data_IF_290110275078
#
_entry.id   IF_290110275078
#
_cell.length_a   1.000
_cell.length_b   1.000
_cell.length_c   1.000
_cell.angle_alpha   90.00
_cell.angle_beta   90.00
_cell.angle_gamma   90.00
#
_symmetry.space_group_name_H-M   'P 1'
#
loop_
_entity.id
_entity.type
_entity.pdbx_description
1 polymer ?
#
# COMPACT_ATOMS: atom_id res chain seq x y z
N UNK A 1 22.87 -10.04 17.85
CA UNK A 1 23.09 -9.58 16.60
C UNK A 1 21.81 -10.06 15.75
N UNK A 2 21.49 -9.12 14.93
CA UNK A 2 20.00 -9.61 14.05
C UNK A 2 20.17 -11.00 13.04
N UNK A 3 19.48 -11.66 13.04
CA UNK A 3 19.84 -12.60 11.76
C UNK A 3 19.83 -11.92 10.40
N UNK A 4 20.78 -12.29 10.14
CA UNK A 4 21.11 -11.83 8.71
C UNK A 4 20.68 -12.76 7.15
N UNK A 5 19.81 -12.63 6.49
CA UNK A 5 19.82 -13.43 5.27
C UNK A 5 20.40 -13.72 4.53
N UNK A 6 21.65 -12.70 4.31
CA UNK A 6 22.81 -12.57 3.05
C UNK A 6 23.63 -12.20 4.47
N UNK A 7 25.11 -12.62 4.36
CA UNK A 7 26.26 -11.77 4.44
C UNK A 7 25.71 -9.99 4.63
N UNK A 8 26.46 -9.26 5.57
CA UNK A 8 26.04 -7.81 5.65
C UNK A 8 24.30 -7.53 5.29
N UNK A 9 23.64 -7.96 4.99
CA UNK A 9 22.23 -7.76 4.74
C UNK A 9 21.30 -8.02 6.18
N UNK A 10 20.73 -7.15 7.03
CA UNK A 10 20.28 -7.65 8.19
C UNK A 10 18.79 -8.20 7.50
N UNK A 11 18.04 -8.90 8.36
CA UNK A 11 16.95 -9.03 8.44
C UNK A 11 16.16 -8.10 8.68
N UNK A 12 14.79 -7.29 8.23
CA UNK A 12 14.17 -6.17 8.44
C UNK A 12 12.98 -6.96 9.03
N UNK A 13 13.02 -7.08 10.37
CA UNK A 13 12.07 -8.08 11.10
C UNK A 13 10.88 -7.06 12.45
N UNK A 14 11.30 -5.98 12.45
CA UNK A 14 10.97 -4.87 13.30
C UNK A 14 11.05 -3.53 13.09
N UNK A 15 10.65 -2.88 13.39
CA UNK A 15 10.11 -1.27 13.34
C UNK A 15 10.01 -1.10 14.47
N UNK A 16 11.14 -0.06 15.18
CA UNK A 16 11.41 0.97 16.65
C UNK A 16 10.26 1.82 15.89
N UNK A 17 9.23 1.52 17.04
CA UNK A 17 8.27 3.06 16.99
C UNK A 17 8.67 4.38 17.13
N UNK A 18 9.85 4.87 16.70
CA UNK A 18 10.36 5.83 17.32
C UNK A 18 9.68 7.12 16.66
N UNK A 19 9.66 8.13 17.77
CA UNK A 19 9.08 9.18 17.62
C UNK A 19 9.09 10.07 15.23
N UNK A 20 10.32 9.84 15.18
CA UNK A 20 10.66 9.97 13.71
C UNK A 20 9.89 9.02 12.61
N UNK A 21 9.70 7.73 13.14
CA UNK A 21 8.74 6.98 12.16
C UNK A 21 7.38 7.74 12.27
N UNK A 22 7.06 8.09 13.30
CA UNK A 22 5.27 8.55 13.21
C UNK A 22 5.69 9.91 12.65
N UNK A 23 6.59 10.77 12.72
CA UNK A 23 6.53 12.15 12.04
C UNK A 23 6.95 12.06 10.30
N UNK A 24 7.52 10.73 10.03
CA UNK A 24 7.68 10.71 8.68
C UNK A 24 6.53 9.61 8.35
N UNK A 25 5.83 9.20 8.30
CA UNK A 25 3.97 8.69 8.21
C UNK A 25 3.60 10.15 7.99
N UNK A 26 3.35 10.75 9.43
CA UNK A 26 2.19 11.80 9.00
C UNK A 26 2.69 12.58 8.31
N UNK A 27 3.87 13.28 7.38
CA UNK A 27 4.43 14.04 6.23
C UNK A 27 3.90 13.06 4.58
N UNK A 28 4.20 12.15 4.62
CA UNK A 28 3.23 11.21 3.47
C UNK A 28 2.57 11.14 3.46
N UNK A 29 1.00 11.18 4.35
CA UNK A 29 -0.20 11.30 4.39
C UNK A 29 -0.39 12.48 4.25
N UNK A 30 0.09 14.03 4.80
CA UNK A 30 -0.44 15.18 4.31
C UNK A 30 0.03 15.12 3.44
N UNK A 31 1.50 14.63 2.69
CA UNK A 31 1.91 14.76 1.29
C UNK A 31 0.77 14.17 0.37
N UNK A 32 0.34 13.09 0.54
CA UNK A 32 -0.80 12.14 -0.07
C UNK A 32 -2.40 13.16 -0.28
N UNK A 33 -2.75 13.92 0.93
CA UNK A 33 -3.97 14.39 1.13
C UNK A 33 -3.92 15.16 0.36
N UNK A 34 -2.87 16.33 0.25
CA UNK A 34 -2.34 17.89 -0.15
C UNK A 34 -2.39 17.81 -1.76
N UNK A 35 -1.82 16.54 -2.39
CA UNK A 35 -0.95 16.47 -3.54
C UNK A 35 -0.90 15.65 -4.11
N UNK A 36 -0.60 14.36 -3.85
CA UNK A 36 -0.35 13.46 -4.35
C UNK A 36 -0.84 12.60 -4.97
N UNK A 37 -2.89 12.51 -4.48
CA UNK A 37 -3.62 11.96 -5.39
C UNK A 37 -4.44 12.88 -6.33
N UNK A 38 -3.85 14.16 -6.95
CA UNK A 38 -3.61 14.40 -8.13
C UNK A 38 -2.78 13.70 -9.37
N UNK A 39 -1.70 13.10 -8.70
CA UNK A 39 -1.18 12.44 -9.70
C UNK A 39 -1.56 10.56 -9.97
N UNK A 40 -1.14 10.58 -11.81
CA UNK A 40 -1.25 8.95 -12.29
C UNK A 40 -0.93 8.09 -10.72
N UNK A 41 -1.53 7.06 -10.20
CA UNK A 41 -0.66 6.22 -9.78
C UNK A 41 0.43 5.05 -10.09
N UNK A 42 2.10 5.10 -9.66
CA UNK A 42 2.78 4.58 -10.32
C UNK A 42 3.68 3.99 -9.37
N UNK A 43 4.60 3.20 -9.51
CA UNK A 43 5.53 2.76 -8.99
C UNK A 43 6.74 3.93 -8.39
N UNK A 44 7.00 4.48 -8.78
CA UNK A 44 7.78 5.79 -8.74
C UNK A 44 6.62 6.56 -7.47
N UNK A 45 6.19 6.65 -7.62
CA UNK A 45 5.03 7.54 -6.41
C UNK A 45 5.09 6.64 -5.21
N UNK A 46 4.86 5.43 -5.41
CA UNK A 46 4.39 4.34 -3.97
C UNK A 46 6.11 4.45 -3.74
N UNK A 47 7.27 3.99 -4.21
CA UNK A 47 8.49 3.93 -3.81
C UNK A 47 8.76 5.62 -3.24
N UNK A 48 8.57 6.60 -3.55
CA UNK A 48 8.49 7.88 -2.85
C UNK A 48 8.16 7.96 -1.38
N UNK A 49 6.96 7.45 -1.37
CA UNK A 49 6.45 7.79 -0.12
C UNK A 49 6.90 6.20 0.76
N UNK A 50 7.33 5.23 0.18
CA UNK A 50 8.41 4.21 1.05
C UNK A 50 9.42 4.97 1.54
N UNK A 51 9.84 5.47 0.56
CA UNK A 51 11.45 6.10 0.67
C UNK A 51 11.55 7.20 2.16
N UNK A 52 10.36 7.86 1.97
CA UNK A 52 10.16 9.44 2.66
C UNK A 52 9.70 8.41 4.64
N UNK A 53 9.50 7.21 4.11
CA UNK A 53 8.64 6.65 5.50
C UNK A 53 9.82 6.13 6.09
N UNK A 54 10.51 5.54 5.54
CA UNK A 54 12.00 4.69 6.07
C UNK A 54 12.90 5.16 5.72
N UNK A 55 13.84 6.31 5.27
CA UNK A 55 15.03 6.36 5.14
C UNK A 55 15.73 6.90 6.49
N UNK A 56 16.70 6.26 6.34
CA UNK A 56 17.59 6.32 8.27
C UNK A 56 16.53 5.49 9.60
N UNK A 57 15.24 4.70 8.97
CA UNK A 57 14.55 3.78 9.85
C UNK A 57 15.08 2.74 9.64
N UNK A 58 15.37 1.83 8.19
CA UNK A 58 15.57 1.13 7.97
C UNK A 58 16.95 0.24 8.10
N UNK A 59 17.22 -0.73 7.98
CA UNK A 59 17.96 -1.52 9.36
C UNK A 59 19.58 -1.55 7.91
N UNK A 60 19.17 -1.55 6.96
CA UNK A 60 20.03 -0.96 5.00
C UNK A 60 19.26 -0.22 4.25
N UNK A 61 20.14 0.16 3.69
CA UNK A 61 20.16 1.44 2.24
C UNK A 61 19.03 0.93 1.70
N UNK A 62 19.44 -0.37 0.87
CA UNK A 62 18.84 -0.83 -0.11
C UNK A 62 17.35 -0.96 0.24
N UNK A 63 17.17 -1.11 1.55
CA UNK A 63 15.33 -1.58 1.83
C UNK A 63 15.09 -0.63 1.41
N UNK A 64 15.21 0.92 1.03
CA UNK A 64 14.62 1.70 1.17
C UNK A 64 13.95 2.45 -0.21
N UNK A 65 12.82 2.60 -0.49
CA UNK A 65 12.00 2.76 -1.81
C UNK A 65 12.34 2.15 -3.15
N UNK A 66 13.42 0.94 -2.81
CA UNK A 66 13.28 -0.56 -3.70
C UNK A 66 11.98 -1.42 -3.57
N UNK A 67 11.69 -1.77 -4.52
CA UNK A 67 11.42 -3.31 -5.05
C UNK A 67 12.28 -3.95 -4.59
N UNK A 68 11.51 -5.76 -4.22
CA UNK A 68 12.92 -6.85 -4.39
C UNK A 68 12.76 -7.51 -5.51
N UNK A 69 13.60 -7.85 -6.28
CA UNK A 69 13.53 -8.11 -7.55
C UNK A 69 14.75 -9.68 -7.36
N UNK A 70 14.68 -10.25 -8.48
CA UNK A 70 16.20 -11.35 -8.64
C UNK A 70 17.50 -10.86 -9.22
N UNK A 71 16.89 -9.79 -10.16
CA UNK A 71 18.10 -9.44 -11.17
C UNK A 71 18.40 -7.90 -10.60
N UNK A 72 18.37 -7.61 -9.60
CA UNK A 72 18.75 -6.03 -8.79
C UNK A 72 19.80 -6.38 -8.54
N UNK A 73 20.80 -4.51 -9.04
CA UNK A 73 21.46 -4.12 -8.52
C UNK A 73 22.27 -4.09 -6.68
N UNK A 74 20.81 -4.06 -6.33
CA UNK A 74 20.80 -4.10 -5.23
C UNK A 74 21.24 -5.64 -4.34
N UNK A 75 22.07 -5.67 -3.60
CA UNK A 75 22.17 -7.06 -2.96
C UNK A 75 21.71 -7.55 -2.21
N UNK A 76 21.42 -6.72 -1.07
CA UNK A 76 20.27 -6.95 -0.03
C UNK A 76 18.88 -7.60 -1.12
N UNK A 77 18.20 -6.75 -1.58
CA UNK A 77 17.37 -7.15 -2.46
C UNK A 77 17.19 -8.69 -3.17
N UNK A 78 18.39 -8.83 -3.85
CA UNK A 78 18.46 -9.71 -4.71
C UNK A 78 17.86 -10.98 -4.15
N UNK A 79 16.94 -11.71 -4.76
CA UNK A 79 15.90 -12.86 -4.44
C UNK A 79 15.84 -12.94 -2.88
N UNK A 80 15.49 -11.64 -3.12
CA UNK A 80 14.65 -11.50 -1.27
C UNK A 80 13.02 -12.18 -1.18
N UNK A 81 13.10 -12.86 -0.57
CA UNK A 81 11.84 -13.49 -0.21
C UNK A 81 10.93 -13.14 0.50
N UNK A 82 9.19 -12.71 0.71
CA UNK A 82 8.70 -12.45 1.58
C UNK A 82 7.56 -13.09 2.15
N UNK A 83 7.61 -13.70 3.46
CA UNK A 83 6.63 -14.74 4.05
C UNK A 83 5.80 -13.78 4.91
N UNK A 84 4.22 -13.23 4.80
CA UNK A 84 3.30 -13.25 6.06
C UNK A 84 2.70 -14.16 6.40
N UNK A 85 3.22 -14.56 7.80
CA UNK A 85 2.78 -15.44 8.69
C UNK A 85 3.28 -16.97 7.50
N UNK A 86 2.09 -17.71 7.21
CA UNK A 86 2.37 -18.90 6.68
C UNK A 86 2.19 -18.48 5.27
N UNK A 87 1.83 -16.87 4.43
CA UNK A 87 1.33 -16.46 2.91
C UNK A 87 2.31 -16.46 2.45
N UNK A 88 3.30 -17.04 1.13
CA UNK A 88 4.13 -16.08 0.68
C UNK A 88 3.51 -14.93 -0.30
N UNK A 89 4.79 -14.00 -0.56
CA UNK A 89 4.49 -13.14 -1.33
C UNK A 89 4.56 -13.06 -2.83
N UNK A 90 4.48 -12.70 -3.88
CA UNK A 90 4.83 -13.08 -5.54
C UNK A 90 6.42 -13.55 -5.13
N UNK A 91 6.89 -14.23 -6.01
CA UNK A 91 7.98 -15.08 -6.22
C UNK A 91 8.93 -13.31 -7.09
N UNK A 92 10.49 -13.24 -6.15
CA UNK A 92 11.55 -11.88 -6.62
C UNK A 92 11.52 -11.89 -7.97
N UNK A 93 11.43 -13.05 -8.42
CA UNK A 93 11.69 -13.01 -10.36
C UNK A 93 10.23 -12.60 -11.07
N UNK A 94 9.24 -12.48 -10.22
CA UNK A 94 7.96 -11.74 -10.78
C UNK A 94 7.59 -10.62 -10.48
N UNK A 95 8.15 -10.24 -9.41
CA UNK A 95 7.84 -8.93 -8.41
C UNK A 95 7.02 -7.28 -9.20
N UNK A 96 8.64 -7.55 -9.90
CA UNK A 96 8.74 -6.13 -11.11
C UNK A 96 7.22 -6.23 -12.21
N UNK A 97 7.50 -7.42 -12.73
CA UNK A 97 5.99 -7.88 -14.00
C UNK A 97 4.90 -7.18 -13.51
N UNK A 98 4.70 -7.65 -11.92
CA UNK A 98 3.17 -8.09 -11.46
C UNK A 98 3.20 -6.42 -11.11
N UNK A 99 3.76 -5.69 -10.57
CA UNK A 99 4.00 -4.12 -9.81
C UNK A 99 3.57 -3.19 -11.55
N UNK A 100 4.02 -3.79 -12.50
CA UNK A 100 3.76 -3.04 -14.13
C UNK A 100 2.54 -3.25 -14.07
N UNK A 101 1.79 -4.69 -14.42
CA UNK A 101 0.38 -5.22 -14.43
C UNK A 101 -0.12 -4.18 -13.68
N UNK A 102 0.71 -4.60 -12.11
CA UNK A 102 -0.96 -3.78 -11.37
C UNK A 102 -1.25 -2.45 -10.99
N UNK A 103 -0.06 -0.91 -11.86
CA UNK A 103 -0.44 -0.14 -12.07
C UNK A 103 -0.95 -0.10 -13.50
N UNK A 104 -0.91 -0.72 -14.60
CA UNK A 104 -1.35 -0.96 -15.56
C UNK A 104 -2.95 -1.08 -15.17
N UNK A 105 -3.26 -1.72 -14.80
CA UNK A 105 -4.93 -2.15 -13.95
C UNK A 105 -5.28 -1.02 -13.13
N UNK A 106 -4.79 -0.90 -12.15
CA UNK A 106 -4.81 0.50 -11.54
C UNK A 106 -5.23 2.06 -12.00
N UNK A 107 -4.47 1.76 -13.17
CA UNK A 107 -4.55 3.39 -14.00
C UNK A 107 -6.24 3.26 -14.92
N UNK A 108 -6.50 2.48 -15.58
CA UNK A 108 -7.19 1.69 -16.33
C UNK A 108 -8.64 1.53 -15.25
N UNK A 109 -8.85 1.24 -14.57
CA UNK A 109 -9.80 0.78 -13.53
C UNK A 109 -10.65 2.14 -12.95
N UNK A 110 -9.15 2.83 -12.64
CA UNK A 110 -9.12 4.24 -12.15
C UNK A 110 -10.11 5.66 -12.90
N UNK A 111 -9.73 5.45 -14.46
CA UNK A 111 -10.28 6.14 -15.36
C UNK A 111 -11.26 5.64 -15.90
N UNK A 112 -12.13 4.35 -15.50
CA UNK A 112 -13.66 3.95 -15.81
C UNK A 112 -14.28 4.93 -14.30
N UNK A 113 -14.25 4.58 -13.17
CA UNK A 113 -14.36 5.20 -11.87
C UNK A 113 -14.89 6.81 -12.53
N UNK A 114 -13.20 7.53 -13.30
CA UNK A 114 -13.34 9.12 -13.34
C UNK A 114 -14.59 9.37 -14.50
N UNK A 115 -14.13 8.34 -15.42
CA UNK A 115 -15.64 8.79 -16.34
C UNK A 115 -17.09 8.61 -15.92
N UNK A 116 -17.24 8.03 -15.06
CA UNK A 116 -18.87 8.52 -14.40
C UNK A 116 -18.86 9.06 -13.44
N UNK A 117 -17.76 9.23 -12.65
CA UNK A 117 -17.62 10.49 -11.33
C UNK A 117 -16.28 10.76 -11.47
N UNK A 118 -15.90 11.96 -11.72
CA UNK A 118 -15.23 12.97 -12.10
C UNK A 118 -14.20 13.24 -10.50
N UNK A 119 -13.20 12.93 -10.73
CA UNK A 119 -12.38 13.35 -8.88
C UNK A 119 -12.28 15.12 -9.24
N UNK A 120 -12.94 15.76 -7.72
CA UNK A 120 -12.85 16.91 -7.65
C UNK A 120 -14.73 17.43 -7.96
N UNK A 121 -15.72 16.66 -8.70
CA UNK A 121 -16.92 17.04 -8.86
C UNK A 121 -17.60 17.70 -7.58
N UNK A 122 -17.89 18.40 -7.98
CA UNK A 122 -19.09 19.56 -6.95
C UNK A 122 -19.98 18.85 -6.05
N UNK A 123 -20.52 18.01 -6.85
CA UNK A 123 -21.90 17.06 -6.64
C UNK A 123 -21.35 15.68 -5.65
N UNK A 124 -22.27 15.65 -4.48
CA UNK A 124 -21.71 14.40 -3.86
C UNK A 124 -21.94 13.00 -4.75
N UNK A 125 -21.34 11.41 -4.65
CA UNK A 125 -21.47 10.64 -4.98
C UNK A 125 -22.54 9.99 -4.77
N UNK A 126 -23.29 9.33 -5.64
CA UNK A 126 -24.18 8.19 -5.32
C UNK A 126 -23.78 7.27 -4.67
N UNK A 127 -24.92 6.66 -4.19
CA UNK A 127 -24.19 5.20 -3.19
C UNK A 127 -23.56 4.22 -3.95
N UNK A 128 -24.18 3.96 -5.56
CA UNK A 128 -23.27 2.85 -6.30
C UNK A 128 -21.69 3.42 -6.61
N UNK A 129 -21.41 4.79 -6.81
CA UNK A 129 -20.39 5.34 -7.01
C UNK A 129 -19.49 5.35 -6.04
N UNK A 130 -20.06 5.84 -4.82
CA UNK A 130 -19.25 4.90 -3.41
C UNK A 130 -18.71 3.89 -2.89
N UNK A 131 -20.21 2.89 -4.03
CA UNK A 131 -19.61 1.35 -3.85
C UNK A 131 -18.05 1.37 -4.53
N UNK A 132 -18.67 1.88 -6.24
CA UNK A 132 -17.23 1.42 -6.95
C UNK A 132 -15.50 1.94 -6.39
N UNK A 133 -15.78 3.45 -5.74
CA UNK A 133 -14.39 3.79 -4.85
C UNK A 133 -13.94 2.83 -4.09
N UNK A 134 -14.75 2.26 -3.40
CA UNK A 134 -14.70 1.11 -2.07
C UNK A 134 -14.21 0.05 -2.86
N UNK A 135 -14.60 -0.55 -3.54
CA UNK A 135 -14.37 -1.58 -4.65
C UNK A 135 -12.68 -1.16 -5.34
N UNK A 136 -12.80 -0.11 -6.05
CA UNK A 136 -10.97 0.00 -6.19
C UNK A 136 -10.14 0.56 -5.34
N UNK A 137 -10.83 0.94 -4.27
CA UNK A 137 -9.95 1.13 -2.74
C UNK A 137 -9.41 -0.37 -2.21
N UNK A 138 -10.23 -1.14 -1.72
CA UNK A 138 -9.86 -2.52 -1.42
C UNK A 138 -9.05 -3.52 -2.37
N UNK A 139 -9.55 -3.70 -3.68
CA UNK A 139 -8.61 -4.05 -4.69
C UNK A 139 -7.00 -3.35 -4.72
N UNK A 140 -6.89 -2.45 -4.84
CA UNK A 140 -5.42 -1.59 -4.96
C UNK A 140 -4.96 -1.98 -3.67
N UNK A 141 -5.37 -2.04 -2.06
CA UNK A 141 -5.36 -2.70 -1.12
C UNK A 141 -4.57 -3.95 -1.24
N UNK A 142 -5.60 -4.75 -1.40
CA UNK A 142 -5.32 -6.41 -1.97
C UNK A 142 -4.62 -6.62 -2.57
N UNK A 143 -4.36 -6.21 -3.80
CA UNK A 143 -3.27 -6.71 -5.22
C UNK A 143 -2.26 -6.11 -4.02
N UNK A 144 -1.90 -5.15 -3.81
CA UNK A 144 -0.66 -4.56 -2.90
C UNK A 144 -0.21 -5.42 -2.12
N UNK A 145 -0.60 -5.72 -1.31
CA UNK A 145 -0.35 -6.58 -0.44
C UNK A 145 0.09 -8.57 -0.89
N UNK A 146 -0.95 -8.69 -2.07
CA UNK A 146 -0.81 -10.14 -2.30
C UNK A 146 0.61 -10.26 -3.20
N UNK A 147 0.98 -8.96 -4.11
CA UNK A 147 2.23 -8.91 -4.36
C UNK A 147 3.47 -8.50 -3.73
N UNK A 148 3.55 -7.96 -2.38
CA UNK A 148 4.30 -8.04 -1.80
C UNK A 148 5.41 -6.73 -1.83
N UNK A 149 5.85 -6.22 -2.72
CA UNK A 149 6.92 -6.12 -3.43
C UNK A 149 8.16 -5.23 -2.45
N UNK A 150 7.95 -4.70 -1.57
CA UNK A 150 9.10 -4.49 -0.50
C UNK A 150 9.82 -5.73 0.58
N UNK A 151 10.95 -5.32 0.88
CA UNK A 151 11.43 -6.43 1.99
C UNK A 151 10.21 -6.17 3.27
N UNK A 152 10.24 -4.59 3.41
CA UNK A 152 9.02 -4.31 4.80
C UNK A 152 8.21 -3.53 4.30
N UNK A 153 7.23 -2.80 4.70
CA UNK A 153 6.32 -1.29 4.70
C UNK A 153 5.36 -1.76 4.11
N UNK A 154 5.04 -2.76 2.97
CA UNK A 154 4.25 -3.45 2.07
C UNK A 154 2.42 -2.39 2.72
N UNK A 155 2.29 -3.72 3.79
CA UNK A 155 0.87 -3.08 4.48
C UNK A 155 0.26 -1.41 4.93
N UNK A 156 1.91 -0.79 5.31
CA UNK A 156 1.61 0.66 5.37
C UNK A 156 1.53 1.35 3.82
N UNK A 157 1.86 0.71 3.35
CA UNK A 157 1.95 0.99 1.68
C UNK A 157 0.69 0.71 0.90
N UNK A 158 -0.04 -0.24 0.85
CA UNK A 158 -1.15 -0.90 0.48
C UNK A 158 -2.33 0.29 1.19
N UNK A 159 -1.71 0.44 2.63
CA UNK A 159 -3.58 1.54 3.05
C UNK A 159 -3.13 2.74 2.80
N UNK A 160 -1.89 3.77 1.87
CA UNK A 160 -1.70 4.42 0.99
C UNK A 160 -2.57 4.71 -0.17
N UNK A 161 -2.30 3.42 -0.86
CA UNK A 161 -3.03 3.38 -1.64
C UNK A 161 -4.26 3.21 -1.96
N UNK A 162 -4.65 2.54 -0.91
CA UNK A 162 -6.56 2.66 -0.65
C UNK A 162 -6.96 4.24 -0.17
N UNK A 163 -6.18 4.83 0.84
CA UNK A 163 -6.44 6.15 0.72
C UNK A 163 -6.33 7.21 -0.12
N UNK A 164 -5.38 6.97 -1.13
CA UNK A 164 -5.01 7.85 -2.28
C UNK A 164 -6.38 7.97 -3.01
N UNK A 165 -6.74 6.27 -3.03
CA UNK A 165 -7.90 6.11 -4.47
C UNK A 165 -9.08 7.24 -3.68
N UNK A 166 -9.52 6.90 -2.01
CA UNK A 166 -10.61 7.75 -1.55
C UNK A 166 -10.44 8.99 -1.23
N UNK A 167 -8.84 9.71 -1.08
CA UNK A 167 -9.07 11.19 -1.36
C UNK A 167 -9.27 11.59 -2.46
N UNK A 168 -8.68 11.04 -3.48
CA UNK A 168 -8.76 11.68 -4.95
C UNK A 168 -10.38 11.56 -5.31
N UNK A 169 -11.70 11.14 -5.00
CA UNK A 169 -12.43 11.04 -5.11
C UNK A 169 -13.65 12.10 -4.11
N UNK A 170 -12.63 12.38 -2.88
CA UNK A 170 -13.18 13.85 -1.93
C UNK A 170 -13.47 12.70 -0.59
N UNK A 171 -13.06 11.50 -0.52
CA UNK A 171 -13.32 11.30 0.95
C UNK A 171 -12.12 11.85 1.72
N UNK A 172 -11.87 11.85 3.24
CA UNK A 172 -10.75 11.88 3.80
C UNK A 172 -9.91 10.25 4.04
N UNK A 173 -8.92 10.53 4.09
CA UNK A 173 -7.49 9.66 4.40
C UNK A 173 -8.49 7.83 5.59
N UNK A 174 -9.35 7.09 5.09
CA UNK A 174 -9.96 6.26 6.23
C UNK A 174 -8.90 5.46 7.08
N UNK A 175 -7.78 5.09 6.00
CA UNK A 175 -7.22 3.79 6.53
C UNK A 175 -5.65 4.44 7.38
N UNK A 176 -5.87 4.10 9.06
CA UNK A 176 -4.61 4.44 9.46
C UNK A 176 -3.24 4.05 8.98
N UNK A 177 -2.33 4.82 9.19
CA UNK A 177 -0.86 4.28 8.48
C UNK A 177 -0.43 3.18 9.76
N UNK A 178 -0.19 3.64 11.30
CA UNK A 178 -0.22 3.13 12.23
C UNK A 178 -0.99 4.14 13.57
N UNK A 179 -1.62 3.36 14.21
CA UNK A 179 -1.08 2.11 14.59
C UNK A 179 -1.78 1.03 13.31
N UNK A 180 -1.90 -0.17 12.83
CA UNK A 180 -2.29 -0.92 12.33
C UNK A 180 -4.12 -1.59 12.37
N UNK A 181 -4.88 -0.93 11.63
CA UNK A 181 -5.93 -1.35 12.38
C UNK A 181 -6.20 -2.47 12.86
N UNK A 182 -6.91 -2.82 13.53
CA UNK A 182 -7.57 -3.90 14.40
C UNK A 182 -8.25 -5.22 13.78
N UNK A 183 -8.89 -6.29 14.25
CA UNK A 183 -9.39 -6.90 13.57
C UNK A 183 -10.45 -6.26 13.16
N UNK A 184 -11.64 -6.46 12.04
CA UNK A 184 -10.98 -7.76 11.29
C UNK A 184 -10.33 -7.40 9.75
N UNK A 185 -9.46 -6.26 9.66
CA UNK A 185 -8.62 -5.95 8.72
C UNK A 185 -7.41 -7.08 8.79
N UNK A 186 -6.91 -7.68 9.87
CA UNK A 186 -5.54 -8.69 9.42
C UNK A 186 -6.39 -9.93 8.88
N UNK A 187 -7.79 -10.41 8.99
CA UNK A 187 -8.72 -11.09 8.28
C UNK A 187 -8.90 -10.58 6.63
N UNK A 188 -9.04 -9.59 6.46
CA UNK A 188 -9.55 -8.90 5.21
C UNK A 188 -8.29 -9.09 4.27
N UNK A 189 -7.06 -8.59 4.89
CA UNK A 189 -5.55 -8.87 3.98
C UNK A 189 -4.82 -9.94 3.56
N UNK A 190 -5.57 -10.90 4.89
CA UNK A 190 -5.02 -12.26 4.60
C UNK A 190 -5.83 -12.95 3.49
N UNK A 191 -7.49 -12.58 3.31
CA UNK A 191 -8.26 -12.98 2.19
C UNK A 191 -7.81 -12.54 0.92
N UNK A 192 -7.17 -11.24 1.00
CA UNK A 192 -6.25 -10.58 -0.60
C UNK A 192 -5.83 -11.76 -0.95
N UNK A 193 -4.42 -11.75 0.19
CA UNK A 193 -3.20 -12.11 -0.27
C UNK A 193 -3.46 -13.80 -0.61
N UNK A 194 -4.36 -14.33 0.11
CA UNK A 194 -4.72 -15.65 -0.37
C UNK A 194 -5.28 -16.46 -1.07
N UNK A 195 -5.97 -15.60 -1.36
CA UNK A 195 -7.72 -15.91 -2.21
C UNK A 195 -7.96 -15.44 -3.35
N UNK A 196 -7.41 -14.15 -3.24
CA UNK A 196 -7.67 -12.81 -4.29
C UNK A 196 -8.86 -11.99 -3.56
N UNK A 197 -9.63 -12.37 -3.14
CA UNK A 197 -10.68 -12.27 -2.50
C UNK A 197 -11.09 -10.51 -1.70
N UNK A 198 -11.24 -9.50 -2.04
CA UNK A 198 -10.77 -7.90 -1.26
C UNK A 198 -12.59 -7.86 -0.76
N UNK A 199 -13.45 -8.54 -0.96
CA UNK A 199 -14.92 -8.29 -0.54
C UNK A 199 -14.68 -7.68 1.09
N UNK A 200 -13.71 -8.26 2.12
CA UNK A 200 -13.54 -8.48 3.37
C UNK A 200 -12.93 -6.80 3.10
N UNK A 201 -12.22 -6.41 2.36
CA UNK A 201 -11.69 -5.30 2.69
C UNK A 201 -12.61 -4.26 2.53
N UNK A 202 -13.59 -4.13 1.29
CA UNK A 202 -14.58 -3.61 1.09
C UNK A 202 -15.23 -3.32 2.38
N UNK A 203 -16.01 -4.18 3.31
CA UNK A 203 -16.15 -4.02 4.18
C UNK A 203 -15.78 -3.45 5.39
N UNK A 204 -14.57 -3.44 5.73
CA UNK A 204 -13.80 -2.79 7.05
C UNK A 204 -13.64 -0.97 5.94
N UNK A 205 -13.41 -0.71 5.19
CA UNK A 205 -13.64 0.70 4.56
C UNK A 205 -14.66 1.15 4.75
N UNK A 206 -15.78 0.54 4.36
CA UNK A 206 -17.07 0.79 4.52
C UNK A 206 -17.05 1.15 5.90
N UNK A 207 -16.89 0.55 6.90
CA UNK A 207 -16.98 0.55 8.33
C UNK A 207 -16.01 1.76 8.65
N UNK A 208 -15.10 2.09 7.94
CA UNK A 208 -13.99 2.95 8.44
C UNK A 208 -14.47 4.38 8.19
N UNK A 209 -15.22 4.29 6.74
CA UNK A 209 -15.16 5.81 6.13
C UNK A 209 -16.92 6.16 7.07
N UNK A 210 -17.97 4.83 7.62
CA UNK A 210 -18.67 5.49 8.06
C UNK A 210 -18.56 6.29 9.94
N UNK A 211 -17.46 5.79 10.24
CA UNK A 211 -16.97 6.17 11.69
C UNK A 211 -16.57 7.34 11.26
N UNK A 212 -15.61 7.46 10.30
CA UNK A 212 -15.16 8.82 9.88
C UNK A 212 -16.06 10.61 10.08
N UNK A 213 -17.43 9.88 9.44
CA UNK A 213 -18.52 11.07 9.51
C UNK A 213 -19.61 10.86 10.88
N UNK A 214 -19.12 10.22 11.88
CA UNK A 214 -19.85 10.76 12.87
C UNK A 214 -19.43 11.57 14.10
#
# INVERSE_FOLDING_TARGET
MDAEWKPGCPEWTTENGSQIAEQKRLRVLERLVRKDYTKPPSAELVKSWHKEMFQGIAPHSDYVGQFRDKDLTSYCLQDYEVVVGDIPGTDSSRVLLEVEAFFKDFNERLNILESSFPSGSVRPPTLNEVSEIIKLAAWAHGEWVRIHPFANGNGRTARLLANYVLVRFGFGPALAIRPRPDQPYGKAARASMKEGDHSLMEAVIWRLLAESYK
#
